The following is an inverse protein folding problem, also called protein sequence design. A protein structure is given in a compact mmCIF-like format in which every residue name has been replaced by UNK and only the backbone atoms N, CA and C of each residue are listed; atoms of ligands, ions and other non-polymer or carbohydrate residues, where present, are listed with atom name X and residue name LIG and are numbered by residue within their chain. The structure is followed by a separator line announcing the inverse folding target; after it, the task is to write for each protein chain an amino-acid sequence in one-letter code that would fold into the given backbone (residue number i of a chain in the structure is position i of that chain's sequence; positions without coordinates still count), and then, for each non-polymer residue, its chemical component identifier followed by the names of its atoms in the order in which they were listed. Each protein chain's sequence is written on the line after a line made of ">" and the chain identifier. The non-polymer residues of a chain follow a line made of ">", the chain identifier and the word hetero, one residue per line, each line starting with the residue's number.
data_IF_942734642189
#
_entry.id   IF_942734642189
#
_cell.length_a   1.000
_cell.length_b   1.000
_cell.length_c   1.000
_cell.angle_alpha   90.00
_cell.angle_beta   90.00
_cell.angle_gamma   90.00
#
_symmetry.space_group_name_H-M   'P 1'
#
loop_
_entity.id
_entity.type
_entity.pdbx_description
1 polymer ?
#
# COMPACT_ATOMS: atom_id res chain seq x y z
N UNK A 1 43.59 40.14 -23.18
CA UNK A 1 43.16 39.02 -22.03
C UNK A 1 42.19 40.22 -21.17
N UNK A 2 41.03 39.53 -20.70
CA UNK A 2 40.20 38.04 -20.76
C UNK A 2 38.87 37.98 -20.88
N UNK A 3 38.39 36.96 -21.37
CA UNK A 3 37.27 36.21 -22.00
C UNK A 3 36.86 35.37 -21.05
N UNK A 4 35.46 35.72 -20.36
CA UNK A 4 34.99 34.69 -18.89
C UNK A 4 34.61 33.70 -19.85
N UNK A 5 34.66 32.73 -20.11
CA UNK A 5 33.53 31.70 -20.34
C UNK A 5 32.73 30.99 -19.05
N UNK A 6 31.28 31.86 -19.20
CA UNK A 6 30.32 31.06 -18.29
C UNK A 6 29.97 28.94 -18.84
N UNK A 7 30.25 28.22 -18.36
CA UNK A 7 30.22 26.85 -18.39
C UNK A 7 28.96 26.53 -17.94
N UNK A 8 27.71 26.24 -18.62
CA UNK A 8 26.28 25.85 -18.36
C UNK A 8 27.14 24.53 -17.92
N UNK A 9 26.51 23.67 -16.88
CA UNK A 9 26.11 22.65 -16.48
C UNK A 9 25.05 21.87 -16.73
N UNK A 10 24.71 21.02 -18.40
CA UNK A 10 23.77 20.13 -18.40
C UNK A 10 23.47 19.44 -16.99
N UNK A 11 22.34 19.11 -16.27
CA UNK A 11 22.04 18.00 -15.42
C UNK A 11 21.31 16.98 -16.63
N UNK A 12 21.45 15.82 -17.20
CA UNK A 12 20.69 14.54 -17.76
C UNK A 12 20.09 14.25 -16.67
N UNK A 13 18.74 14.35 -16.45
CA UNK A 13 18.19 13.46 -15.76
C UNK A 13 17.44 12.26 -16.53
N UNK A 14 18.20 11.10 -16.28
CA UNK A 14 17.78 9.84 -17.00
C UNK A 14 15.77 9.27 -16.22
N UNK A 15 15.38 9.44 -17.26
CA UNK A 15 13.73 9.16 -17.07
C UNK A 15 13.63 7.76 -17.60
N UNK A 16 13.48 6.90 -16.50
CA UNK A 16 12.72 5.51 -16.95
C UNK A 16 11.44 5.40 -17.42
N UNK A 17 11.60 4.88 -18.40
CA UNK A 17 10.26 4.88 -19.17
C UNK A 17 9.72 3.29 -19.06
N UNK A 18 8.51 3.04 -18.53
CA UNK A 18 7.25 1.81 -18.52
C UNK A 18 6.64 1.52 -19.26
N UNK A 19 6.43 0.43 -20.28
CA UNK A 19 6.05 0.63 -21.46
C UNK A 19 4.48 0.37 -21.03
N UNK A 20 3.49 0.90 -21.40
CA UNK A 20 1.95 0.97 -21.74
C UNK A 20 1.01 1.20 -23.18
N UNK A 21 0.38 0.70 -23.44
CA UNK A 21 0.04 -0.04 -24.30
C UNK A 21 -0.61 1.70 -25.34
N UNK A 22 -0.24 2.13 -24.63
CA UNK A 22 -0.97 3.57 -25.27
C UNK A 22 0.83 4.60 -25.41
N UNK A 23 1.85 3.84 -25.34
CA UNK A 23 3.10 4.95 -25.68
C UNK A 23 4.06 5.06 -24.17
N UNK A 24 5.23 5.16 -24.11
CA UNK A 24 5.75 6.00 -22.66
C UNK A 24 5.58 7.77 -22.95
N UNK A 25 5.19 7.71 -21.31
CA UNK A 25 4.87 8.88 -21.25
C UNK A 25 6.10 9.27 -20.01
N UNK A 26 6.53 10.23 -19.88
CA UNK A 26 7.48 11.28 -18.72
C UNK A 26 6.67 11.88 -18.17
N UNK A 27 6.79 11.64 -16.44
CA UNK A 27 6.33 12.70 -15.63
C UNK A 27 7.73 12.88 -14.59
N UNK A 28 7.51 14.02 -14.20
CA UNK A 28 8.26 14.72 -13.57
C UNK A 28 7.76 14.46 -11.84
N UNK A 29 8.76 14.24 -11.13
CA UNK A 29 8.55 14.09 -9.68
C UNK A 29 7.45 15.08 -8.95
N UNK A 30 7.90 16.49 -10.01
CA UNK A 30 6.52 17.27 -9.43
C UNK A 30 5.24 17.15 -9.71
N UNK A 31 4.92 16.53 -10.85
CA UNK A 31 3.29 16.03 -11.62
C UNK A 31 3.17 14.98 -10.60
N UNK A 32 3.81 13.82 -10.88
CA UNK A 32 3.40 12.63 -9.87
C UNK A 32 2.88 13.22 -8.31
N UNK A 33 3.29 14.16 -7.73
CA UNK A 33 2.79 14.65 -6.45
C UNK A 33 1.39 15.17 -6.31
N UNK A 34 0.49 16.04 -7.99
CA UNK A 34 -0.19 16.60 -7.41
C UNK A 34 -1.01 15.52 -8.37
N UNK A 35 -1.52 14.39 -8.90
CA UNK A 35 -2.29 13.82 -10.23
C UNK A 35 -2.54 12.44 -9.34
N UNK A 36 -3.84 11.92 -9.71
CA UNK A 36 -3.87 10.69 -9.14
C UNK A 36 -2.79 9.79 -9.66
N UNK A 37 -1.96 8.83 -8.76
CA UNK A 37 -1.56 7.64 -9.04
C UNK A 37 -1.90 6.64 -9.76
N UNK A 38 -1.59 6.26 -11.25
CA UNK A 38 -2.38 4.95 -11.74
C UNK A 38 -2.56 3.94 -11.18
N UNK A 39 -3.67 2.83 -11.09
CA UNK A 39 -3.92 1.75 -10.63
C UNK A 39 -3.33 1.03 -11.22
N UNK A 40 -2.59 0.15 -10.55
CA UNK A 40 -1.53 -1.42 -10.43
C UNK A 40 -2.23 -2.62 -10.01
N UNK A 41 -1.90 -3.83 -9.77
CA UNK A 41 -2.11 -4.78 -8.87
C UNK A 41 -1.19 -4.98 -8.47
N UNK A 42 -1.84 -5.40 -7.32
CA UNK A 42 -0.61 -5.58 -5.81
C UNK A 42 -0.66 -6.85 -6.21
N UNK A 43 0.98 -7.07 -6.02
CA UNK A 43 1.69 -8.58 -6.03
C UNK A 43 2.15 -8.60 -4.94
N UNK A 44 1.57 -10.20 -4.44
CA UNK A 44 2.31 -10.78 -2.55
C UNK A 44 3.27 -11.72 -3.29
N UNK A 45 4.00 -11.99 -2.25
CA UNK A 45 5.38 -12.41 -2.53
C UNK A 45 5.54 -13.13 -0.96
N UNK A 46 5.10 -14.93 -0.78
CA UNK A 46 5.27 -14.75 0.55
C UNK A 46 5.21 -16.88 0.32
N UNK A 47 5.23 -18.10 1.48
CA UNK A 47 4.99 -18.90 1.15
C UNK A 47 4.07 -19.60 1.20
N UNK A 48 3.19 -20.30 0.52
CA UNK A 48 2.06 -21.24 0.64
C UNK A 48 1.93 -22.20 1.48
N UNK A 49 3.19 -23.09 1.94
CA UNK A 49 3.55 -24.40 2.39
C UNK A 49 3.74 -23.97 3.43
N UNK A 50 4.65 -24.61 4.66
CA UNK A 50 5.27 -24.58 5.66
C UNK A 50 6.60 -25.31 5.49
N UNK A 51 7.74 -24.44 5.18
CA UNK A 51 8.89 -24.90 4.64
C UNK A 51 9.31 -24.69 3.37
N UNK A 52 7.67 -24.57 2.13
CA UNK A 52 7.70 -24.26 1.05
C UNK A 52 8.67 -22.97 0.21
N UNK A 53 8.83 -22.95 -1.02
CA UNK A 53 9.11 -21.68 -1.62
C UNK A 53 8.21 -20.81 -1.50
N UNK A 54 8.85 -19.20 -1.75
CA UNK A 54 7.96 -18.59 -1.89
C UNK A 54 7.27 -18.40 -3.08
N UNK A 55 5.81 -18.14 -3.45
CA UNK A 55 5.35 -17.54 -4.61
C UNK A 55 4.97 -16.39 -4.72
N UNK A 56 4.86 -15.70 -6.12
CA UNK A 56 4.17 -14.47 -6.15
C UNK A 56 2.71 -14.93 -6.89
N UNK A 57 1.66 -13.99 -6.23
CA UNK A 57 0.22 -13.68 -6.68
C UNK A 57 0.22 -12.20 -6.89
N UNK A 58 -1.26 -12.16 -7.45
CA UNK A 58 -1.36 -10.85 -8.04
C UNK A 58 -3.18 -10.47 -7.76
N UNK A 59 -3.71 -9.49 -7.32
CA UNK A 59 -4.38 -8.98 -6.94
C UNK A 59 -4.68 -8.14 -5.59
N UNK A 60 -5.95 -7.82 -5.21
CA UNK A 60 -5.94 -7.59 -3.65
C UNK A 60 -6.09 -8.50 -2.84
N UNK A 61 -5.96 -8.55 -1.38
CA UNK A 61 -5.93 -9.67 -0.35
C UNK A 61 -6.89 -10.63 -0.83
N UNK A 62 -8.31 -10.25 -0.77
CA UNK A 62 -9.26 -11.06 -0.98
C UNK A 62 -8.58 -12.31 -1.80
N UNK A 63 -8.38 -11.40 -3.12
CA UNK A 63 -8.11 -12.47 -4.36
C UNK A 63 -6.95 -13.35 -4.23
N UNK A 64 -5.44 -13.00 -3.75
CA UNK A 64 -4.90 -13.44 -3.36
C UNK A 64 -4.48 -14.49 -2.16
N UNK A 65 -5.67 -14.62 -1.39
CA UNK A 65 -5.77 -15.59 -0.35
C UNK A 65 -6.81 -16.55 -1.01
N UNK A 66 -7.79 -16.64 -1.93
CA UNK A 66 -8.39 -17.40 -2.52
C UNK A 66 -7.45 -18.38 -3.81
N UNK A 67 -6.60 -17.71 -3.90
CA UNK A 67 -5.63 -18.17 -4.78
C UNK A 67 -4.45 -18.92 -3.89
N UNK A 68 -4.46 -18.49 -3.39
CA UNK A 68 -3.31 -19.45 -1.62
C UNK A 68 -4.00 -20.34 -1.72
N UNK A 69 -5.71 -20.48 -1.22
CA UNK A 69 -6.33 -21.93 -1.03
C UNK A 69 -6.27 -22.84 -2.25
N UNK A 70 -6.52 -22.15 -3.17
CA UNK A 70 -6.64 -22.63 -4.61
C UNK A 70 -4.90 -23.73 -4.78
N UNK A 71 -3.69 -22.90 -4.27
CA UNK A 71 -2.69 -23.51 -4.28
C UNK A 71 -2.62 -24.68 -3.03
N UNK A 72 -2.73 -24.45 -1.48
CA UNK A 72 -3.27 -25.50 -0.50
C UNK A 72 -4.31 -24.75 -0.34
N UNK A 73 -4.87 -26.04 -0.16
CA UNK A 73 -6.64 -25.85 0.41
C UNK A 73 -6.66 -25.95 2.31
N UNK A 74 -5.59 -26.93 2.46
CA UNK A 74 -4.95 -26.67 3.78
C UNK A 74 -4.29 -25.57 4.56
N UNK A 75 -4.22 -24.15 3.67
CA UNK A 75 -3.64 -23.47 4.29
C UNK A 75 -4.24 -23.18 5.80
N UNK A 76 -3.32 -22.79 6.71
CA UNK A 76 -3.38 -22.54 8.28
C UNK A 76 -2.27 -21.06 8.42
N UNK A 77 -2.47 -20.00 8.20
CA UNK A 77 -1.86 -19.04 8.23
C UNK A 77 -1.05 -18.76 9.97
N UNK A 78 -1.78 -19.72 10.20
CA UNK A 78 -1.08 -19.65 12.14
C UNK A 78 -0.13 -20.33 12.19
N UNK A 79 0.45 -21.22 11.35
CA UNK A 79 1.54 -21.84 11.00
C UNK A 79 3.05 -21.83 9.95
N UNK A 80 2.45 -19.88 9.46
CA UNK A 80 3.59 -19.27 9.11
C UNK A 80 4.04 -18.07 10.52
N UNK A 81 3.80 -18.54 11.68
CA UNK A 81 4.56 -17.41 12.43
C UNK A 81 4.08 -16.72 13.10
N UNK A 82 2.82 -16.90 13.99
CA UNK A 82 2.05 -15.57 14.43
C UNK A 82 2.09 -15.07 15.49
N UNK A 83 3.19 -15.32 16.24
CA UNK A 83 3.63 -14.89 17.52
C UNK A 83 5.33 -14.37 18.03
N UNK A 84 5.94 -13.73 16.81
CA UNK A 84 7.12 -13.27 17.57
C UNK A 84 6.98 -11.83 17.78
N UNK A 85 7.13 -11.48 18.52
CA UNK A 85 7.61 -9.96 18.97
C UNK A 85 7.93 -8.84 17.97
N UNK A 86 7.00 -8.29 17.60
CA UNK A 86 7.44 -7.24 16.12
C UNK A 86 8.12 -5.82 16.69
N UNK A 87 9.45 -6.37 16.72
CA UNK A 87 9.98 -4.89 16.28
C UNK A 87 9.19 -4.37 15.26
N UNK A 88 7.96 -3.06 15.40
CA UNK A 88 7.80 -2.58 15.00
C UNK A 88 8.56 -2.12 13.46
N UNK A 89 8.67 -2.51 12.31
CA UNK A 89 9.56 -2.06 11.31
C UNK A 89 10.03 -0.81 11.10
N UNK A 90 11.24 -0.92 11.03
CA UNK A 90 11.99 1.01 11.12
C UNK A 90 11.02 1.54 10.35
N UNK A 91 10.22 1.35 9.42
CA UNK A 91 9.13 2.52 9.14
C UNK A 91 7.96 2.65 9.73
N UNK A 92 7.13 2.12 10.73
CA UNK A 92 6.41 1.94 11.62
C UNK A 92 7.25 2.70 12.76
N UNK A 93 8.46 3.31 12.99
CA UNK A 93 9.26 4.67 13.79
C UNK A 93 8.99 5.23 12.98
N UNK A 94 9.26 5.70 11.91
CA UNK A 94 9.26 6.76 10.93
C UNK A 94 7.59 7.03 10.72
N UNK A 95 6.70 6.42 10.97
CA UNK A 95 5.28 7.27 10.67
C UNK A 95 4.81 8.18 12.05
N UNK A 96 5.11 8.60 12.91
CA UNK A 96 4.62 9.37 13.95
C UNK A 96 4.44 10.62 13.75
N UNK A 97 4.14 10.85 12.66
CA UNK A 97 3.71 12.57 11.66
C UNK A 97 3.56 12.43 11.06
N UNK A 98 3.04 11.89 10.08
CA UNK A 98 2.86 12.39 8.88
C UNK A 98 1.76 12.00 8.37
N UNK A 99 0.17 12.03 8.34
CA UNK A 99 -1.36 11.38 7.55
C UNK A 99 -1.69 12.45 7.49
N UNK A 100 -2.60 12.33 6.15
CA UNK A 100 -3.83 13.63 6.06
C UNK A 100 -5.06 13.00 5.74
N UNK A 101 -6.03 13.20 6.86
CA UNK A 101 -7.54 13.44 7.03
C UNK A 101 -8.11 13.70 5.97
N UNK A 102 -7.75 14.47 5.01
CA UNK A 102 -8.85 15.18 4.06
C UNK A 102 -8.21 13.75 2.46
N UNK A 103 -7.71 13.17 2.76
CA UNK A 103 -7.68 12.44 1.70
C UNK A 103 -8.62 11.38 1.42
N UNK A 104 -9.54 11.37 0.41
CA UNK A 104 -10.25 10.43 0.09
C UNK A 104 -11.59 10.52 0.84
N UNK A 105 -12.69 9.97 0.44
CA UNK A 105 -14.10 9.81 0.85
C UNK A 105 -14.33 8.95 2.32
N UNK A 106 -15.01 9.95 3.06
CA UNK A 106 -15.45 8.90 4.28
C UNK A 106 -15.53 7.77 4.42
N UNK A 107 -15.54 6.51 4.96
CA UNK A 107 -15.90 5.19 5.22
C UNK A 107 -16.87 5.73 6.40
N UNK A 108 -18.20 5.50 6.15
CA UNK A 108 -19.66 5.98 7.16
C UNK A 108 -19.18 4.74 8.56
N UNK A 109 -18.64 3.42 8.15
CA UNK A 109 -18.82 2.81 9.13
C UNK A 109 -17.57 1.95 8.94
N UNK A 110 -16.19 2.08 9.02
CA UNK A 110 -14.75 1.59 9.47
C UNK A 110 -14.93 0.12 9.81
N UNK A 111 -15.39 0.03 11.34
CA UNK A 111 -15.48 -1.60 11.88
C UNK A 111 -16.19 -2.50 11.11
N UNK A 112 -17.26 -2.02 10.72
CA UNK A 112 -18.21 -2.86 10.35
C UNK A 112 -17.87 -3.20 8.92
N UNK A 113 -17.44 -2.13 8.01
CA UNK A 113 -17.21 -2.40 6.25
C UNK A 113 -15.45 -3.03 6.47
N UNK A 114 -15.12 -2.52 7.19
CA UNK A 114 -13.88 -2.89 6.52
C UNK A 114 -12.75 -3.89 7.74
N UNK A 115 -13.83 -4.83 8.38
CA UNK A 115 -13.71 -5.82 9.09
C UNK A 115 -13.19 -7.56 8.54
N UNK A 116 -13.50 -7.42 7.11
CA UNK A 116 -12.91 -8.42 6.15
C UNK A 116 -11.55 -8.17 5.40
N UNK A 117 -11.83 -6.77 5.32
CA UNK A 117 -10.57 -6.37 4.42
C UNK A 117 -9.33 -6.17 5.11
N UNK A 118 -9.20 -6.04 6.08
CA UNK A 118 -8.55 -5.92 7.64
C UNK A 118 -7.81 -7.34 7.72
N UNK A 119 -8.89 -8.09 8.25
CA UNK A 119 -8.54 -9.68 8.36
C UNK A 119 -7.95 -10.17 7.00
N UNK A 120 -7.89 -9.86 6.34
CA UNK A 120 -7.47 -10.62 4.78
C UNK A 120 -5.79 -10.01 5.17
N UNK A 121 -5.81 -8.88 5.26
CA UNK A 121 -4.25 -8.21 5.44
C UNK A 121 -3.19 -9.15 6.83
N UNK A 122 -3.76 -9.16 7.45
CA UNK A 122 -3.41 -9.88 8.79
C UNK A 122 -3.04 -11.38 8.34
N UNK A 123 -4.17 -12.07 7.45
CA UNK A 123 -4.47 -13.41 7.16
C UNK A 123 -3.38 -13.78 6.12
N UNK A 124 -2.46 -12.59 5.65
CA UNK A 124 -1.50 -12.85 4.52
C UNK A 124 -0.30 -12.77 5.46
N UNK A 125 -0.23 -12.00 6.72
CA UNK A 125 0.72 -11.98 7.83
C UNK A 125 2.03 -10.65 7.26
N UNK A 126 3.63 -11.82 7.73
CA UNK A 126 4.60 -11.21 7.38
C UNK A 126 4.99 -11.33 5.73
N UNK A 127 4.20 -11.83 4.95
CA UNK A 127 4.46 -12.02 3.30
C UNK A 127 4.41 -10.34 2.77
N UNK A 128 5.01 -10.47 1.94
CA UNK A 128 5.22 -9.40 1.22
C UNK A 128 4.30 -8.68 0.69
N UNK A 129 3.23 -7.90 0.67
CA UNK A 129 2.56 -7.06 -0.50
C UNK A 129 3.79 -5.61 -1.37
N UNK A 130 2.96 -6.09 -2.06
CA UNK A 130 4.50 -4.79 -3.47
C UNK A 130 3.36 -4.26 -4.33
N UNK A 131 3.86 -3.13 -4.44
CA UNK A 131 3.21 -2.62 -5.58
C UNK A 131 4.27 -1.85 -6.43
N UNK A 132 3.78 -1.48 -7.78
CA UNK A 132 5.03 -0.67 -9.24
C UNK A 132 5.50 0.06 -8.76
N UNK A 133 6.39 0.51 -9.60
CA UNK A 133 7.02 2.33 -9.03
C UNK A 133 5.60 3.25 -9.71
N UNK A 134 5.71 4.11 -9.23
CA UNK A 134 4.44 5.30 -9.84
C UNK A 134 3.48 4.98 -9.61
N UNK A 135 2.86 3.46 -9.13
CA UNK A 135 1.37 3.41 -9.10
C UNK A 135 0.79 3.10 -7.95
N UNK A 136 -0.24 3.20 -7.54
CA UNK A 136 -1.33 2.69 -6.52
C UNK A 136 -1.85 1.23 -6.70
N UNK A 137 -1.62 0.62 -5.53
CA UNK A 137 -2.25 -0.72 -5.48
C UNK A 137 -3.78 -0.65 -5.01
N UNK A 138 -4.87 -1.41 -5.08
CA UNK A 138 -6.01 -1.50 -4.14
C UNK A 138 -5.57 -2.26 -3.17
N UNK A 139 -5.19 -2.60 -2.16
CA UNK A 139 -4.78 -3.72 -1.55
C UNK A 139 -5.55 -4.46 -0.85
N UNK A 140 -7.14 -4.16 -0.38
CA UNK A 140 -7.73 -4.86 0.52
C UNK A 140 -9.01 -4.35 0.07
N UNK A 141 -10.09 -4.99 0.01
CA UNK A 141 -11.51 -4.52 -0.06
C UNK A 141 -12.67 -5.07 0.48
N UNK A 142 -13.55 -4.14 1.26
CA UNK A 142 -14.59 -4.79 1.91
C UNK A 142 -15.79 -3.92 1.80
N UNK A 143 -16.83 -4.20 1.38
CA UNK A 143 -18.59 -3.12 1.67
C UNK A 143 -18.11 -1.96 1.59
N UNK A 144 -17.09 -1.30 0.22
CA UNK A 144 -16.90 -0.19 -0.01
C UNK A 144 -15.68 0.53 0.97
N UNK A 145 -15.11 -0.31 1.76
CA UNK A 145 -13.81 0.40 2.31
C UNK A 145 -12.76 -0.40 1.74
N UNK A 146 -11.90 0.65 1.15
CA UNK A 146 -10.93 0.45 0.08
C UNK A 146 -9.92 0.91 0.50
N UNK A 147 -8.49 0.12 0.81
CA UNK A 147 -7.44 0.27 1.32
C UNK A 147 -6.34 0.13 0.19
N UNK A 148 -5.62 1.28 0.28
CA UNK A 148 -4.66 1.37 -0.83
C UNK A 148 -2.96 1.31 -0.42
N UNK A 149 -2.34 1.10 -1.26
CA UNK A 149 -0.62 0.90 -0.99
C UNK A 149 -0.28 1.68 -2.36
N UNK A 150 0.06 2.74 -1.98
CA UNK A 150 1.01 3.46 -3.20
C UNK A 150 2.47 3.96 -2.90
N UNK A 151 3.09 4.00 -3.99
CA UNK A 151 4.21 4.01 -4.26
C UNK A 151 4.58 5.34 -4.90
N UNK A 152 4.96 6.09 -3.86
CA UNK A 152 5.82 7.68 -4.82
C UNK A 152 7.00 7.89 -5.00
N UNK A 153 7.73 6.47 -5.89
CA UNK A 153 8.89 5.91 -6.08
C UNK A 153 9.22 5.19 -7.00
N UNK A 154 10.64 5.56 -8.18
CA UNK A 154 10.89 5.14 -9.42
C UNK A 154 10.92 3.21 -9.28
N UNK A 155 11.49 2.82 -8.32
CA UNK A 155 11.67 1.31 -8.07
C UNK A 155 10.62 1.32 -6.86
N UNK A 156 9.63 -0.31 -6.94
CA UNK A 156 9.06 -1.23 -6.15
C UNK A 156 9.45 -0.69 -4.99
N UNK A 157 8.13 -0.19 -4.21
CA UNK A 157 7.66 -0.81 -2.98
C UNK A 157 7.36 -2.14 -2.14
N UNK A 158 7.58 -2.60 -1.08
CA UNK A 158 7.54 -3.49 -0.69
C UNK A 158 7.10 -3.52 0.67
N UNK A 159 6.03 -4.05 1.44
CA UNK A 159 5.84 -4.06 2.61
C UNK A 159 5.27 -5.13 3.20
N UNK A 160 5.61 -5.27 4.72
CA UNK A 160 4.52 -6.49 5.23
C UNK A 160 2.89 -6.49 5.23
N UNK A 161 1.79 -7.07 4.67
CA UNK A 161 0.77 -7.12 4.36
C UNK A 161 -0.01 -6.76 5.67
N UNK A 162 0.45 -7.09 6.93
CA UNK A 162 -0.11 -6.84 8.25
C UNK A 162 0.37 -5.49 8.51
N UNK A 163 1.36 -4.81 8.16
CA UNK A 163 1.42 -3.88 8.56
C UNK A 163 0.45 -2.50 7.34
N UNK A 164 -0.30 -2.90 6.61
CA UNK A 164 -0.77 -1.93 6.01
C UNK A 164 -1.99 -2.02 6.57
N UNK A 165 -2.10 -3.10 7.23
CA UNK A 165 -3.71 -3.51 8.10
C UNK A 165 -3.61 -2.03 9.72
N UNK A 166 -2.32 -2.39 9.96
CA UNK A 166 -1.44 -2.10 11.50
C UNK A 166 -1.54 0.20 10.77
N UNK A 167 -1.31 0.64 9.56
CA UNK A 167 -1.19 1.88 9.16
C UNK A 167 -2.86 2.25 9.22
N UNK A 168 -4.01 1.36 8.22
CA UNK A 168 -5.48 1.65 8.77
C UNK A 168 -5.42 1.98 10.13
N UNK A 169 -5.18 1.07 11.65
CA UNK A 169 -5.42 1.29 12.38
C UNK A 169 -5.24 3.18 13.08
N UNK A 170 -3.76 3.81 12.31
CA UNK A 170 -3.15 4.57 12.74
C UNK A 170 -3.85 5.86 12.35
N UNK A 171 -4.57 5.42 11.01
CA UNK A 171 -5.66 6.52 10.19
C UNK A 171 -6.42 6.76 10.89
N UNK A 172 -7.22 5.14 11.20
CA UNK A 172 -8.44 5.46 12.11
C UNK A 172 -8.17 5.97 13.75
N UNK A 173 -7.40 5.62 14.36
CA UNK A 173 -6.88 6.61 15.52
C UNK A 173 -6.63 8.12 15.47
N UNK A 174 -5.89 8.51 14.45
CA UNK A 174 -5.64 10.17 14.17
C UNK A 174 -7.06 10.68 13.41
N UNK A 175 -7.37 9.77 12.66
CA UNK A 175 -8.49 10.95 11.53
C UNK A 175 -10.16 10.62 11.73
N UNK A 176 -10.50 9.47 12.93
CA UNK A 176 -11.15 8.80 13.34
C UNK A 176 -12.22 9.54 13.83
N UNK A 177 -13.57 9.28 13.60
CA UNK A 177 -14.49 10.29 14.26
C UNK A 177 -15.95 9.09 14.90
N UNK A 178 -16.39 9.33 15.87
CA UNK A 178 -17.24 8.57 16.48
C UNK A 178 -18.57 9.15 15.34
N UNK A 179 -19.01 7.83 14.94
CA UNK A 179 -20.73 7.99 14.39
C UNK A 179 -21.81 8.01 14.98
N UNK A 180 -21.38 8.19 16.74
CA UNK A 180 -23.25 7.86 17.39
C UNK A 180 -23.27 6.35 17.59
N UNK A 181 -22.91 5.59 16.59
CA UNK A 181 -23.48 4.19 16.72
C UNK A 181 -22.44 3.01 16.74
N UNK A 182 -21.38 3.18 17.62
CA UNK A 182 -20.58 2.66 17.95
C UNK A 182 -19.12 1.99 17.03
N UNK A 183 -19.69 3.15 15.89
CA UNK A 183 -19.05 2.86 14.91
C UNK A 183 -17.63 3.86 14.65
N UNK A 184 -17.30 4.39 13.73
CA UNK A 184 -16.13 5.11 13.57
C UNK A 184 -16.07 5.63 12.27
N UNK A 185 -16.27 6.68 11.87
CA UNK A 185 -16.18 7.29 10.49
C UNK A 185 -14.68 7.86 10.58
N UNK A 186 -14.11 7.07 9.34
CA UNK A 186 -12.45 7.82 8.77
C UNK A 186 -12.35 7.61 7.46
N UNK A 187 -11.13 8.58 7.59
CA UNK A 187 -10.62 8.59 6.23
C UNK A 187 -9.17 9.23 6.04
N UNK A 188 -8.03 8.88 4.92
CA UNK A 188 -7.07 9.51 4.96
C UNK A 188 -6.02 8.80 4.46
N UNK A 189 -4.60 9.26 4.75
CA UNK A 189 -3.25 8.42 4.39
C UNK A 189 -2.19 8.32 5.53
N UNK A 190 -1.61 7.71 5.49
CA UNK A 190 -0.37 7.73 6.17
C UNK A 190 0.55 7.78 5.17
N UNK A 191 1.52 8.54 5.22
CA UNK A 191 2.93 8.66 4.56
C UNK A 191 4.31 8.27 5.14
N UNK A 192 4.76 7.80 4.49
CA UNK A 192 6.28 7.87 4.68
C UNK A 192 7.41 7.83 3.63
N UNK A 193 8.53 7.45 3.62
CA UNK A 193 9.31 8.22 2.83
C UNK A 193 9.48 7.86 0.79
N UNK A 194 8.98 6.47 1.57
CA UNK A 194 8.93 5.65 0.02
C UNK A 194 7.49 5.55 -0.66
N UNK A 195 6.17 5.40 0.26
CA UNK A 195 5.05 5.04 0.25
C UNK A 195 4.03 5.80 1.12
N UNK A 196 2.70 5.69 0.55
CA UNK A 196 1.86 6.09 1.42
C UNK A 196 1.01 4.85 2.06
N UNK A 197 0.05 4.52 2.29
CA UNK A 197 -1.21 3.77 2.59
C UNK A 197 -2.38 4.96 2.75
N UNK A 198 -3.68 4.80 2.38
CA UNK A 198 -4.95 5.29 2.08
C UNK A 198 -5.90 4.55 2.77
N UNK A 199 -6.81 5.36 3.47
CA UNK A 199 -8.15 4.50 3.70
C UNK A 199 -9.22 5.44 3.29
N UNK A 200 -10.39 4.64 2.35
CA UNK A 200 -11.02 5.61 1.14
C UNK A 200 -12.84 4.99 1.48
N UNK A 201 -13.86 5.16 1.25
CA UNK A 201 -15.06 4.87 0.54
C UNK A 201 -14.76 4.66 -0.27
N UNK A 202 -14.66 3.53 -1.31
CA UNK A 202 -14.64 3.14 -3.00
C UNK A 202 -15.55 1.58 -3.36
N UNK A 203 -16.42 1.89 -4.10
CA UNK A 203 -16.82 0.16 -4.25
C UNK A 203 -15.69 -1.00 -4.82
N UNK A 204 -15.37 -1.87 -4.04
CA UNK A 204 -15.16 -3.09 -4.47
C UNK A 204 -15.52 -3.70 -5.79
#
# INVERSE_FOLDING_TARGET
>A
MRVAAAGLVLWASVAAAIPSEKGYHYRSAEEMKHEPLPLSEMSFTGPVTVGGPNVTLHGDASSVYDQILALNPDFDASTFGGAASVEHGLEARQSTGNWNCNNGVTVERYYSQCANAINRLITLGTSYCSVAPSTCARVSCSNSCSMYLCNNQFSQVSVYCRDIAIDMGIIVSKCGSDNGNGDTRARGSLHFTSHYTSLTQQAC
#
